data_IF_729423846967
#
_entry.id   IF_729423846967
#
_cell.length_a   1.000
_cell.length_b   1.000
_cell.length_c   1.000
_cell.angle_alpha   90.00
_cell.angle_beta   90.00
_cell.angle_gamma   90.00
#
_symmetry.space_group_name_H-M   'P 1'
#
loop_
_entity.id
_entity.type
_entity.pdbx_description
1 polymer ?
#
# COMPACT_ATOMS: atom_id res chain seq x y z
N UNK A 1 -3.77 -3.03 -4.92
CA UNK A 1 -2.19 -3.14 -5.35
C UNK A 1 -1.25 -3.52 -4.13
N UNK A 2 -0.85 -3.23 -3.27
CA UNK A 2 -0.28 -3.27 -2.01
C UNK A 2 -0.91 -4.67 -1.23
N UNK A 3 -1.91 -4.67 -1.52
CA UNK A 3 -2.27 -6.26 -0.59
C UNK A 3 -1.59 -7.20 -1.33
N UNK A 4 -2.29 -7.35 -2.84
CA UNK A 4 -1.83 -8.12 -3.71
C UNK A 4 -0.39 -8.81 -3.76
N UNK A 5 0.52 -7.20 -3.90
CA UNK A 5 1.73 -7.10 -3.69
C UNK A 5 2.60 -8.15 -2.15
N UNK A 6 1.96 -8.07 -1.28
CA UNK A 6 2.47 -8.39 0.30
C UNK A 6 1.86 -9.87 -0.01
N UNK A 7 0.90 -10.57 -0.98
CA UNK A 7 0.62 -12.14 -1.34
C UNK A 7 1.59 -12.52 -1.89
N UNK A 8 2.17 -11.63 -3.26
CA UNK A 8 2.76 -12.26 -3.92
C UNK A 8 4.45 -12.57 -3.46
N UNK A 9 4.67 -11.51 -2.62
CA UNK A 9 5.80 -11.82 -1.91
C UNK A 9 6.12 -12.55 -0.40
N UNK A 10 4.87 -13.19 -0.54
CA UNK A 10 4.84 -14.71 0.20
C UNK A 10 4.75 -14.05 1.62
N UNK A 11 4.50 -12.35 2.13
CA UNK A 11 4.58 -12.08 3.59
C UNK A 11 3.40 -12.04 4.40
N UNK A 12 2.49 -12.27 3.68
CA UNK A 12 1.08 -12.33 4.21
C UNK A 12 -0.43 -13.19 3.20
N UNK A 13 -0.52 -13.90 3.29
CA UNK A 13 -1.73 -14.06 2.84
C UNK A 13 -3.28 -12.36 2.86
N UNK A 14 -3.72 -12.35 1.89
CA UNK A 14 -5.05 -11.56 1.63
C UNK A 14 -5.99 -11.16 2.66
N UNK A 15 -6.28 -13.01 2.51
CA UNK A 15 -7.68 -13.60 3.44
C UNK A 15 -7.23 -13.30 5.06
N UNK A 16 -6.02 -13.29 5.65
CA UNK A 16 -5.34 -13.06 7.00
C UNK A 16 -5.48 -11.72 7.37
N UNK A 17 -5.37 -10.81 6.61
CA UNK A 17 -5.41 -9.18 6.23
C UNK A 17 -6.81 -8.62 7.19
N UNK A 18 -6.79 -7.64 7.93
CA UNK A 18 -7.90 -7.45 8.62
C UNK A 18 -8.50 -5.69 7.78
N UNK A 19 -8.84 -6.21 7.00
CA UNK A 19 -9.26 -5.00 6.22
C UNK A 19 -9.80 -3.56 6.86
N UNK A 20 -10.76 -3.84 7.93
CA UNK A 20 -11.00 -2.73 9.10
C UNK A 20 -10.46 -2.28 9.76
N UNK A 21 -8.87 -2.87 9.78
CA UNK A 21 -7.70 -2.13 11.08
C UNK A 21 -6.91 -1.58 9.93
N UNK A 22 -7.09 -1.93 8.58
CA UNK A 22 -6.30 -1.53 7.08
C UNK A 22 -6.15 0.23 7.44
N UNK A 23 -5.45 0.98 7.22
CA UNK A 23 -5.05 2.65 7.39
C UNK A 23 -4.39 2.92 6.13
N UNK A 24 -4.74 3.94 5.39
CA UNK A 24 -4.09 4.65 4.00
C UNK A 24 -3.99 5.93 4.44
N UNK A 25 -3.07 6.44 4.07
CA UNK A 25 -2.59 7.77 4.29
C UNK A 25 -1.91 8.18 3.11
N UNK A 26 -2.57 9.80 2.19
CA UNK A 26 -1.63 10.36 1.37
C UNK A 26 -0.44 11.00 2.14
N UNK A 27 0.98 10.40 1.48
CA UNK A 27 1.97 11.40 2.13
C UNK A 27 2.38 12.29 0.92
N UNK A 28 1.81 12.20 -0.28
CA UNK A 28 2.41 13.59 -0.63
C UNK A 28 1.62 12.68 -2.42
N UNK A 29 1.85 14.67 -2.83
CA UNK A 29 0.70 13.99 -4.30
C UNK A 29 1.40 15.08 -5.22
N UNK A 30 2.01 15.11 -6.35
CA UNK A 30 2.38 15.98 -7.31
C UNK A 30 1.97 15.58 -8.58
N UNK A 31 1.26 16.96 -9.46
CA UNK A 31 0.70 17.21 -10.60
C UNK A 31 1.77 16.65 -11.35
N UNK A 32 1.69 15.98 -12.25
CA UNK A 32 2.35 16.01 -13.92
C UNK A 32 1.75 16.42 -14.61
N UNK A 33 2.22 16.36 -15.79
CA UNK A 33 1.80 16.76 -17.17
C UNK A 33 0.41 15.85 -17.64
N UNK A 34 -0.53 16.74 -18.53
CA UNK A 34 -1.88 15.66 -18.56
C UNK A 34 -2.68 15.10 -17.60
N UNK A 35 -2.67 15.90 -16.57
CA UNK A 35 -3.64 15.44 -15.71
C UNK A 35 -3.19 13.98 -15.23
N UNK A 36 -2.16 13.51 -14.96
CA UNK A 36 -1.48 12.67 -14.10
C UNK A 36 -1.08 12.79 -12.96
N UNK A 37 -1.11 12.40 -11.47
CA UNK A 37 -0.71 12.64 -10.20
C UNK A 37 0.48 11.18 -9.97
N UNK A 38 1.40 11.74 -9.67
CA UNK A 38 2.54 11.04 -8.75
C UNK A 38 1.66 10.80 -7.52
N UNK A 39 1.26 10.18 -6.75
CA UNK A 39 0.63 9.69 -5.44
C UNK A 39 1.84 8.98 -5.16
N UNK A 40 1.94 9.38 -3.54
CA UNK A 40 2.44 8.31 -2.51
C UNK A 40 1.72 8.33 -1.10
N UNK A 41 1.63 6.98 -0.94
CA UNK A 41 0.83 6.20 -0.42
C UNK A 41 1.50 5.71 1.18
N UNK A 42 0.94 5.83 1.98
CA UNK A 42 1.44 4.95 3.32
C UNK A 42 0.30 3.97 3.76
N UNK A 43 0.77 2.77 3.93
CA UNK A 43 -0.45 2.02 3.84
C UNK A 43 0.05 0.44 5.21
N UNK A 44 -0.80 0.98 6.54
CA UNK A 44 -0.43 -0.01 7.25
C UNK A 44 -1.27 -0.66 7.60
N UNK A 45 -1.50 -2.33 7.27
CA UNK A 45 -1.87 -3.48 7.34
C UNK A 45 -1.90 -4.02 8.43
N UNK A 46 -3.05 -4.84 9.08
CA UNK A 46 -2.81 -6.04 9.92
C UNK A 46 -3.75 -6.84 10.14
N UNK A 47 -2.93 -8.04 10.32
CA UNK A 47 -3.41 -9.46 9.75
C UNK A 47 -4.03 -9.44 11.40
N UNK A 48 -4.94 -11.07 11.60
CA UNK A 48 -5.80 -11.58 12.61
C UNK A 48 -4.37 -11.99 13.47
N UNK A 49 -3.43 -12.07 13.38
CA UNK A 49 -2.78 -12.41 14.36
C UNK A 49 -2.65 -11.53 15.10
N UNK A 50 -2.51 -10.37 15.07
CA UNK A 50 -1.87 -8.85 15.64
C UNK A 50 -0.16 -8.54 14.74
N UNK A 51 -0.43 -9.12 13.56
CA UNK A 51 1.15 -8.68 13.04
C UNK A 51 0.68 -7.17 12.59
N UNK A 52 1.78 -6.12 12.14
CA UNK A 52 1.69 -5.23 10.90
C UNK A 52 2.94 -5.06 10.39
N UNK A 53 2.48 -4.44 9.03
CA UNK A 53 3.17 -4.25 7.81
C UNK A 53 2.84 -2.73 7.12
N UNK A 54 4.25 -2.12 7.73
CA UNK A 54 3.89 -0.75 6.95
C UNK A 54 4.58 -1.01 5.72
N UNK A 55 3.77 -0.39 4.20
CA UNK A 55 4.12 -0.02 3.20
C UNK A 55 4.00 1.26 2.19
N UNK A 56 5.01 1.80 1.96
CA UNK A 56 4.83 2.90 1.18
C UNK A 56 4.73 2.33 -0.61
N UNK A 57 3.65 2.36 -1.04
CA UNK A 57 3.29 2.76 -2.44
C UNK A 57 3.69 3.71 -3.53
N UNK A 58 4.17 4.23 -4.23
CA UNK A 58 4.29 5.22 -4.89
C UNK A 58 3.65 4.86 -6.71
N UNK A 59 2.53 5.17 -7.28
CA UNK A 59 1.99 5.34 -8.09
C UNK A 59 1.71 6.67 -9.46
N UNK A 60 1.55 6.39 -10.43
CA UNK A 60 1.37 7.53 -11.40
C UNK A 60 -0.63 7.14 -11.60
N UNK A 61 -1.18 8.13 -11.16
CA UNK A 61 -2.44 8.21 -11.70
C UNK A 61 -3.23 8.89 -12.09
N UNK A 62 -4.51 8.88 -12.97
CA UNK A 62 -4.99 10.08 -13.86
C UNK A 62 -6.10 9.96 -13.28
N UNK A 63 -6.76 10.87 -13.63
CA UNK A 63 -8.84 11.42 -13.40
C UNK A 63 -9.29 10.24 -13.88
N UNK A 64 -8.79 9.51 -15.03
CA UNK A 64 -9.57 8.40 -15.98
C UNK A 64 -9.08 7.24 -15.80
N UNK A 65 -7.78 6.57 -15.39
CA UNK A 65 -7.80 5.38 -14.81
C UNK A 65 -6.45 5.59 -13.49
N UNK A 66 -6.85 5.00 -12.46
CA UNK A 66 -6.50 4.50 -11.38
C UNK A 66 -4.99 4.16 -11.28
N UNK A 67 -4.54 3.53 -11.95
CA UNK A 67 -3.30 3.98 -12.53
C UNK A 67 -2.53 3.95 -13.82
N UNK A 68 -1.41 4.76 -14.17
CA UNK A 68 -1.32 5.19 -15.81
C UNK A 68 -0.06 4.07 -15.65
N UNK A 69 0.86 3.36 -14.54
CA UNK A 69 1.98 3.13 -14.66
C UNK A 69 2.10 1.81 -13.86
N UNK A 70 3.15 1.41 -13.94
CA UNK A 70 3.69 0.01 -13.23
C UNK A 70 3.35 1.12 -11.53
N UNK A 71 3.19 0.44 -10.42
CA UNK A 71 2.80 0.82 -9.05
C UNK A 71 4.55 -0.23 -8.46
N UNK A 72 5.45 1.17 -7.74
CA UNK A 72 6.63 0.91 -6.78
C UNK A 72 5.42 0.51 -5.58
N UNK A 73 6.41 -0.13 -5.28
CA UNK A 73 5.90 -1.08 -3.39
C UNK A 73 6.90 -1.28 -2.63
N UNK A 74 7.43 -0.19 -1.10
CA UNK A 74 8.16 -0.16 -0.48
C UNK A 74 8.16 -1.01 0.91
N UNK A 75 8.67 -2.08 1.21
CA UNK A 75 8.38 -2.29 2.51
C UNK A 75 8.83 -1.65 3.82
N UNK A 76 8.46 -0.63 4.10
CA UNK A 76 9.19 -0.38 5.13
C UNK A 76 8.94 -0.77 6.95
N UNK A 77 8.54 -1.70 7.25
CA UNK A 77 8.66 -2.83 8.37
C UNK A 77 7.52 -3.52 8.36
N UNK A 78 8.19 -4.23 9.02
CA UNK A 78 7.32 -5.75 9.44
C UNK A 78 7.57 -5.68 11.11
N UNK A 79 6.36 -5.65 11.68
CA UNK A 79 6.55 -5.96 13.08
C UNK A 79 5.12 -6.86 13.81
N UNK A 80 5.95 -7.74 14.99
CA UNK A 80 5.02 -8.48 15.67
C UNK A 80 4.96 -7.55 16.58
N UNK A 81 3.55 -7.65 17.21
CA UNK A 81 3.74 -6.88 18.73
C UNK A 81 3.74 -8.16 19.57
N UNK A 82 4.18 -8.54 19.89
CA UNK A 82 3.87 -9.64 21.23
C UNK A 82 3.75 -8.76 22.40
N UNK A 83 2.44 -9.18 22.83
CA UNK A 83 2.18 -9.29 24.51
C UNK A 83 3.57 -9.64 25.50
#
# INVERSE_FOLDING_TARGET
MAQVWLKNEKIVDIAQLDTAKTTKTLLAAEKKKDGIYTEVYRFIFHDKTGKSYELITKNDASAEECSVSGVSVFLVSKSELTE
#
